data_IF_080712536486
#
_entry.id   IF_080712536486
#
_cell.length_a   1.000
_cell.length_b   1.000
_cell.length_c   1.000
_cell.angle_alpha   90.00
_cell.angle_beta   90.00
_cell.angle_gamma   90.00
#
_symmetry.space_group_name_H-M   'P 1'
#
loop_
_entity.id
_entity.type
_entity.pdbx_description
1 polymer ?
#
# COMPACT_ATOMS: atom_id res chain seq x y z
N UNK A 1 17.49 -1.03 -17.62
CA UNK A 1 18.96 -0.32 -16.27
C UNK A 1 19.06 1.00 -16.01
N UNK A 2 18.89 0.49 -14.54
CA UNK A 2 18.95 1.99 -13.94
C UNK A 2 19.60 2.61 -14.03
N UNK A 3 19.74 4.16 -14.49
CA UNK A 3 21.14 5.08 -14.47
C UNK A 3 21.46 5.18 -12.74
N UNK A 4 22.38 5.28 -12.39
CA UNK A 4 22.80 5.16 -10.72
C UNK A 4 22.16 6.83 -10.48
N UNK A 5 21.02 5.94 -9.70
CA UNK A 5 20.74 7.58 -8.98
C UNK A 5 21.21 7.95 -7.82
N UNK A 6 21.93 9.29 -8.39
CA UNK A 6 22.62 10.09 -7.14
C UNK A 6 21.70 10.34 -5.68
N UNK A 7 22.59 9.99 -4.89
CA UNK A 7 21.52 10.54 -3.54
C UNK A 7 21.56 12.26 -2.92
N UNK A 8 20.78 12.34 -3.72
CA UNK A 8 20.48 14.10 -3.48
C UNK A 8 19.85 14.38 -1.72
N UNK A 9 20.99 15.67 -0.93
CA UNK A 9 20.51 16.43 0.08
C UNK A 9 18.85 16.97 -0.32
N UNK A 10 17.81 16.27 0.32
CA UNK A 10 16.33 17.11 -0.07
C UNK A 10 16.25 17.92 1.32
N UNK A 11 16.48 19.53 0.72
CA UNK A 11 15.84 20.79 1.60
C UNK A 11 14.28 20.84 1.89
N UNK A 12 13.62 20.92 1.18
CA UNK A 12 12.31 20.69 0.65
C UNK A 12 11.55 20.30 2.02
N UNK A 13 10.12 20.98 2.56
CA UNK A 13 9.22 20.18 3.33
C UNK A 13 8.53 18.78 2.90
N UNK A 14 8.65 17.93 3.16
CA UNK A 14 7.54 16.41 2.87
C UNK A 14 5.82 16.92 2.82
N UNK A 15 5.21 16.85 1.93
CA UNK A 15 3.90 17.09 1.39
C UNK A 15 3.52 18.02 0.36
N UNK A 16 2.93 19.17 0.88
CA UNK A 16 2.88 20.24 -0.31
C UNK A 16 2.43 20.37 -2.02
N UNK A 17 3.25 21.10 -2.38
CA UNK A 17 3.27 20.93 -3.54
C UNK A 17 4.44 20.03 -4.45
N UNK A 18 4.79 19.58 -3.79
CA UNK A 18 5.91 18.38 -4.10
C UNK A 18 4.92 17.01 -4.20
N UNK A 19 4.34 16.82 -3.22
CA UNK A 19 3.62 15.65 -3.24
C UNK A 19 2.19 15.91 -4.62
N UNK A 20 1.45 16.73 -4.42
CA UNK A 20 0.62 17.11 -5.46
C UNK A 20 1.17 16.87 -6.88
N UNK A 21 2.62 17.31 -7.24
CA UNK A 21 3.04 17.23 -8.74
C UNK A 21 3.63 15.83 -8.53
N UNK A 22 3.98 15.26 -7.54
CA UNK A 22 4.30 13.87 -7.62
C UNK A 22 2.86 12.94 -8.00
N UNK A 23 1.66 13.58 -7.39
CA UNK A 23 0.71 12.69 -7.29
C UNK A 23 0.43 12.54 -8.94
N UNK A 24 -0.10 14.06 -9.64
CA UNK A 24 -0.15 14.30 -11.21
C UNK A 24 0.92 13.46 -12.03
N UNK A 25 2.10 13.73 -11.74
CA UNK A 25 2.95 13.00 -12.38
C UNK A 25 2.54 10.89 -12.73
N UNK A 26 2.48 10.87 -11.30
CA UNK A 26 2.35 9.30 -11.16
C UNK A 26 0.74 8.61 -12.09
N UNK A 27 -0.59 9.84 -12.23
CA UNK A 27 -1.69 9.71 -12.94
C UNK A 27 -1.53 10.17 -14.09
N UNK A 28 -0.43 10.66 -14.74
CA UNK A 28 -0.21 10.89 -16.12
C UNK A 28 0.62 9.67 -16.47
N UNK A 29 1.56 9.23 -15.90
CA UNK A 29 2.18 8.18 -16.02
C UNK A 29 1.44 6.83 -16.64
N UNK A 30 0.32 6.43 -15.56
CA UNK A 30 -0.30 5.80 -15.88
C UNK A 30 -1.39 5.89 -16.56
N UNK A 31 -1.49 6.99 -17.85
CA UNK A 31 -2.51 7.24 -18.80
C UNK A 31 -3.84 7.54 -18.24
N UNK A 32 -3.89 7.63 -16.82
CA UNK A 32 -4.95 8.13 -16.22
C UNK A 32 -5.20 9.61 -15.49
N UNK A 33 -4.81 10.47 -16.44
CA UNK A 33 -4.38 12.08 -15.18
C UNK A 33 -6.61 12.24 -15.29
N UNK A 34 -7.31 11.91 -16.20
CA UNK A 34 -8.69 12.66 -15.80
C UNK A 34 -9.22 11.54 -14.93
N UNK A 35 -9.00 10.11 -15.84
CA UNK A 35 -10.26 9.53 -15.01
C UNK A 35 -9.59 9.23 -13.84
N UNK A 36 -8.26 8.83 -13.56
CA UNK A 36 -7.62 8.04 -11.96
C UNK A 36 -8.12 9.70 -11.34
N UNK A 37 -7.86 10.97 -11.59
CA UNK A 37 -8.16 12.28 -10.63
C UNK A 37 -9.84 12.01 -10.09
N UNK A 38 -10.71 11.79 -11.40
CA UNK A 38 -12.13 11.42 -10.72
C UNK A 38 -12.01 10.32 -10.01
N UNK A 39 -11.64 8.71 -10.17
CA UNK A 39 -11.30 8.24 -8.80
C UNK A 39 -10.74 8.56 -7.57
N UNK A 40 -10.11 9.47 -7.58
CA UNK A 40 -9.30 9.79 -6.29
C UNK A 40 -10.29 10.45 -5.20
N UNK A 41 -11.42 11.14 -5.97
CA UNK A 41 -12.12 11.87 -5.69
C UNK A 41 -13.41 11.19 -4.60
N UNK A 42 -13.28 9.89 -5.54
CA UNK A 42 -14.35 8.98 -4.54
C UNK A 42 -13.35 7.81 -3.27
N UNK A 43 -12.28 8.33 -3.29
CA UNK A 43 -11.35 7.43 -2.64
C UNK A 43 -11.64 8.16 -0.87
N UNK A 44 -11.34 6.92 0.19
CA UNK A 44 -11.86 7.55 1.47
C UNK A 44 -13.27 8.63 1.25
N UNK A 45 -14.30 8.21 1.08
CA UNK A 45 -15.43 8.90 1.21
C UNK A 45 -16.57 8.32 1.35
N UNK A 46 -17.39 8.22 2.13
CA UNK A 46 -18.19 7.55 2.86
C UNK A 46 -19.04 6.52 1.82
N UNK A 47 -19.58 6.93 0.73
CA UNK A 47 -20.21 5.98 -0.35
C UNK A 47 -18.90 5.95 -1.41
N UNK A 48 -17.97 6.06 -1.09
CA UNK A 48 -15.96 5.99 -1.79
C UNK A 48 -16.19 4.40 -1.91
N UNK A 49 -14.33 4.45 -1.81
CA UNK A 49 -13.49 3.11 -1.47
C UNK A 49 -12.76 3.08 -0.83
N UNK A 50 -12.33 2.57 -0.05
CA UNK A 50 -10.91 2.71 0.94
C UNK A 50 -10.02 2.54 -0.05
N UNK A 51 -8.81 3.52 0.41
CA UNK A 51 -7.45 3.22 0.09
C UNK A 51 -6.60 2.33 0.46
N UNK A 52 -6.66 1.86 -1.09
CA UNK A 52 -5.54 0.25 -1.00
C UNK A 52 -3.93 0.57 -0.90
N UNK A 53 -3.73 1.81 -0.61
CA UNK A 53 -2.28 2.02 -0.21
C UNK A 53 -1.54 2.50 1.20
N UNK A 54 -2.12 2.52 2.19
CA UNK A 54 -2.45 2.27 3.70
C UNK A 54 -3.12 1.87 4.33
N UNK A 55 -2.84 1.67 5.65
CA UNK A 55 -3.70 0.97 6.53
C UNK A 55 -4.29 2.04 7.61
N UNK A 56 -3.98 3.27 7.60
CA UNK A 56 -4.43 4.34 8.53
C UNK A 56 -6.13 4.55 8.36
N UNK A 57 -6.99 4.67 10.08
CA UNK A 57 -7.99 4.44 9.51
C UNK A 57 -8.79 5.80 8.87
N UNK A 58 -9.83 6.20 8.55
CA UNK A 58 -10.11 7.28 7.80
C UNK A 58 -11.19 8.41 9.39
N UNK A 59 -10.90 9.21 8.69
CA UNK A 59 -12.01 10.44 9.99
C UNK A 59 -13.27 10.25 9.64
N UNK A 60 -14.04 10.46 10.45
CA UNK A 60 -15.58 10.71 10.67
C UNK A 60 -15.91 11.62 10.23
N UNK A 61 -14.90 13.46 9.50
CA UNK A 61 -15.74 14.15 8.89
C UNK A 61 -14.77 13.93 7.96
N UNK A 62 -15.05 14.02 6.71
CA UNK A 62 -14.67 13.91 5.34
C UNK A 62 -14.33 14.88 4.62
N UNK A 63 -12.88 15.16 4.29
CA UNK A 63 -12.46 16.41 3.54
C UNK A 63 -12.71 15.65 1.52
N UNK A 64 -12.88 16.51 0.85
CA UNK A 64 -13.25 16.65 -0.16
C UNK A 64 -11.49 15.70 -0.72
N UNK A 65 -10.61 15.62 0.16
CA UNK A 65 -9.37 15.31 -0.23
C UNK A 65 -9.00 14.52 1.41
N UNK A 66 -9.36 13.26 1.18
CA UNK A 66 -8.81 12.32 2.51
C UNK A 66 -7.37 11.42 2.03
N UNK A 67 -6.93 11.45 0.66
CA UNK A 67 -5.45 10.86 0.19
C UNK A 67 -4.34 11.50 -0.20
N UNK A 68 -3.31 10.58 0.68
CA UNK A 68 -1.83 10.85 0.67
C UNK A 68 -1.29 10.46 -1.20
N UNK A 69 0.09 11.03 -1.38
CA UNK A 69 0.56 10.87 -2.49
C UNK A 69 0.74 9.11 -2.95
N UNK A 70 1.03 8.35 -1.69
CA UNK A 70 1.12 6.97 -2.29
C UNK A 70 -0.04 6.41 -2.39
N UNK A 71 -1.31 6.62 -1.44
CA UNK A 71 -2.40 6.55 -1.99
C UNK A 71 -3.06 6.91 -3.77
N UNK A 72 -2.80 7.82 -3.80
CA UNK A 72 -2.90 8.21 -5.27
C UNK A 72 -2.10 7.13 -6.09
N UNK A 73 -0.65 7.39 -6.07
CA UNK A 73 0.24 6.28 -6.52
C UNK A 73 -0.56 5.01 -6.72
N UNK A 74 -1.06 4.14 -5.45
CA UNK A 74 -1.84 2.77 -5.82
C UNK A 74 -2.98 3.06 -6.53
N UNK A 75 -3.80 4.17 -6.28
CA UNK A 75 -4.73 3.80 -7.50
C UNK A 75 -4.61 4.54 -8.82
N UNK A 76 -3.55 4.98 -9.35
CA UNK A 76 -2.72 5.31 -10.51
C UNK A 76 -2.48 3.60 -11.11
N UNK A 77 -1.70 3.18 -10.40
CA UNK A 77 -1.02 1.38 -10.74
C UNK A 77 -2.38 0.61 -10.99
N UNK A 78 -3.53 0.48 -9.89
CA UNK A 78 -4.37 -0.20 -10.03
C UNK A 78 -5.47 0.07 -11.07
N UNK A 79 -5.80 1.42 -11.74
CA UNK A 79 -6.48 2.00 -12.75
C UNK A 79 -5.78 1.93 -14.23
N UNK A 80 -4.89 1.88 -13.95
CA UNK A 80 -3.44 1.92 -15.49
C UNK A 80 -4.28 2.01 -16.88
N UNK A 81 -3.74 2.59 -17.59
CA UNK A 81 -4.39 2.60 -18.80
C UNK A 81 -3.74 1.15 -19.82
N UNK A 82 -2.80 0.92 -19.19
CA UNK A 82 -1.71 -0.29 -19.77
C UNK A 82 -2.59 -1.54 -19.54
N UNK A 83 -2.27 -2.24 -20.45
CA UNK A 83 -2.52 -4.08 -20.54
C UNK A 83 -1.66 -4.83 -21.11
N UNK A 84 -1.43 -6.12 -19.84
CA UNK A 84 -0.63 -6.95 -20.30
C UNK A 84 -1.65 -8.29 -21.11
N UNK A 85 -1.52 -8.04 -22.20
CA UNK A 85 -2.42 -8.82 -23.32
C UNK A 85 -1.72 -10.28 -23.54
N UNK A 86 -2.34 -11.22 -24.08
CA UNK A 86 -1.58 -12.73 -24.52
C UNK A 86 -0.80 -12.31 -25.37
N UNK A 87 -0.38 -11.46 -26.10
CA UNK A 87 0.62 -10.92 -27.29
C UNK A 87 1.71 -10.51 -26.78
N UNK A 88 1.25 -9.68 -25.55
CA UNK A 88 2.69 -9.70 -24.33
C UNK A 88 3.45 -11.00 -24.47
N UNK A 89 2.82 -11.83 -23.68
CA UNK A 89 3.42 -13.10 -23.08
C UNK A 89 3.88 -13.90 -24.74
N UNK A 90 3.36 -14.07 -25.74
CA UNK A 90 3.54 -14.65 -26.67
C UNK A 90 5.28 -14.00 -27.42
N UNK A 91 5.25 -12.59 -27.30
CA UNK A 91 6.34 -12.32 -27.20
C UNK A 91 7.54 -12.53 -26.58
N UNK A 92 7.80 -12.25 -25.28
CA UNK A 92 8.63 -12.47 -24.29
C UNK A 92 8.67 -14.05 -23.43
N UNK A 93 9.58 -14.27 -23.61
CA UNK A 93 9.90 -15.65 -22.62
C UNK A 93 9.94 -15.64 -21.11
N UNK A 94 9.66 -16.24 -20.38
CA UNK A 94 9.76 -16.15 -18.76
C UNK A 94 11.01 -15.74 -18.52
N UNK A 95 12.16 -16.76 -19.26
CA UNK A 95 13.56 -16.32 -18.54
C UNK A 95 13.75 -15.35 -18.73
N UNK A 96 13.76 -14.53 -19.82
CA UNK A 96 13.71 -12.69 -19.79
C UNK A 96 12.82 -11.97 -19.24
N UNK A 97 11.61 -11.94 -18.69
CA UNK A 97 10.59 -11.29 -18.13
C UNK A 97 11.78 -11.55 -16.26
N UNK A 98 12.12 -12.59 -16.17
CA UNK A 98 13.01 -12.77 -15.07
C UNK A 98 14.20 -11.87 -15.14
N UNK A 99 14.96 -11.14 -16.09
CA UNK A 99 15.67 -10.19 -16.24
C UNK A 99 15.56 -9.16 -16.23
N UNK A 100 13.97 -8.37 -16.29
CA UNK A 100 13.44 -6.94 -15.62
C UNK A 100 13.82 -6.76 -14.64
N UNK A 101 13.31 -5.30 -14.33
CA UNK A 101 12.94 -4.86 -12.81
C UNK A 101 11.41 -4.88 -12.88
N UNK A 102 11.44 -4.73 -11.62
CA UNK A 102 10.17 -4.66 -11.17
C UNK A 102 9.14 -3.31 -11.41
N UNK A 103 9.88 -2.61 -12.03
CA UNK A 103 9.25 -1.29 -12.52
C UNK A 103 8.84 -1.66 -13.63
N UNK A 104 9.73 -2.34 -14.76
CA UNK A 104 9.80 -2.60 -16.32
C UNK A 104 8.57 -3.72 -15.85
N UNK A 105 8.24 -4.75 -15.23
CA UNK A 105 7.17 -5.09 -15.49
C UNK A 105 6.03 -5.01 -15.13
N UNK A 106 5.88 -3.64 -13.95
CA UNK A 106 4.54 -3.45 -13.62
C UNK A 106 4.03 -2.59 -14.88
N UNK A 107 5.20 -1.99 -15.31
CA UNK A 107 4.61 -0.83 -16.57
C UNK A 107 4.31 -1.98 -17.73
N UNK A 108 3.82 -3.23 -18.14
CA UNK A 108 3.62 -3.63 -18.75
C UNK A 108 2.11 -4.14 -18.73
N UNK A 109 1.65 -3.44 -17.97
CA UNK A 109 0.23 -3.01 -17.14
C UNK A 109 -0.58 -4.78 -16.87
N UNK A 110 -1.70 -4.55 -16.79
CA UNK A 110 -3.04 -5.12 -16.30
C UNK A 110 -3.03 -6.26 -17.02
N UNK A 111 -3.05 -7.47 -16.29
CA UNK A 111 -3.17 -8.80 -16.99
C UNK A 111 -4.70 -9.07 -17.20
N UNK A 112 -5.32 -9.50 -18.44
CA UNK A 112 -6.16 -8.92 -18.79
C UNK A 112 -7.23 -11.01 -19.35
N UNK A 113 -6.14 -11.71 -19.62
CA UNK A 113 -6.70 -13.00 -19.21
C UNK A 113 -5.96 -14.21 -18.46
N UNK A 114 -6.47 -14.89 -18.19
CA UNK A 114 -5.43 -16.38 -17.31
C UNK A 114 -4.75 -16.91 -17.98
N UNK A 115 -3.51 -16.95 -17.63
CA UNK A 115 -2.52 -17.66 -18.57
C UNK A 115 -1.42 -18.94 -17.73
N UNK A 116 -1.46 -19.72 -18.41
CA UNK A 116 -0.81 -20.87 -17.85
C UNK A 116 0.75 -20.83 -18.72
N UNK A 117 1.89 -21.63 -17.24
CA UNK A 117 3.10 -21.74 -17.95
C UNK A 117 3.68 -22.73 -18.66
N UNK A 118 3.91 -22.97 -19.72
CA UNK A 118 4.36 -23.98 -20.86
C UNK A 118 5.93 -23.77 -20.88
N UNK A 119 6.81 -24.44 -20.43
CA UNK A 119 7.81 -24.94 -20.03
C UNK A 119 8.85 -25.49 -21.22
N UNK A 120 7.75 -25.98 -22.64
CA UNK A 120 8.38 -26.37 -23.57
C UNK A 120 8.86 -24.87 -24.41
N UNK A 121 7.97 -24.39 -24.34
CA UNK A 121 8.07 -22.99 -25.04
C UNK A 121 8.65 -22.18 -23.87
N UNK A 122 8.61 -22.10 -23.29
CA UNK A 122 9.61 -21.44 -21.61
C UNK A 122 8.62 -20.34 -21.88
N UNK A 123 7.61 -19.75 -22.27
CA UNK A 123 6.16 -18.60 -22.61
C UNK A 123 5.12 -18.93 -21.16
N UNK A 124 5.01 -17.95 -21.14
CA UNK A 124 2.92 -17.93 -20.68
C UNK A 124 2.11 -18.29 -22.22
N UNK A 125 0.89 -19.20 -21.98
CA UNK A 125 0.18 -18.94 -22.97
C UNK A 125 -0.97 -18.73 -22.11
N UNK A 126 -2.05 -18.32 -23.20
CA UNK A 126 -3.31 -17.86 -22.36
C UNK A 126 -4.36 -19.24 -22.47
N UNK A 127 -5.04 -19.19 -21.14
CA UNK A 127 -6.08 -20.48 -20.72
C UNK A 127 -7.25 -19.97 -20.81
N UNK A 128 -8.61 -20.90 -20.82
CA UNK A 128 -9.90 -20.35 -20.25
C UNK A 128 -10.24 -20.18 -18.96
N UNK A 129 -11.05 -20.02 -18.12
CA UNK A 129 -10.89 -19.53 -17.19
C UNK A 129 -11.57 -21.00 -16.29
N UNK A 130 -12.27 -22.12 -17.41
CA UNK A 130 -12.70 -23.25 -16.69
C UNK A 130 -11.90 -24.46 -17.06
N UNK A 131 -10.89 -24.23 -17.98
CA UNK A 131 -9.50 -25.05 -17.44
C UNK A 131 -8.46 -24.61 -16.72
N UNK A 132 -8.18 -23.28 -16.28
CA UNK A 132 -7.73 -22.40 -15.79
C UNK A 132 -7.76 -23.37 -13.64
N UNK A 133 -9.26 -23.52 -13.85
CA UNK A 133 -9.83 -23.85 -12.64
C UNK A 133 -9.67 -25.56 -12.56
N UNK A 134 -9.45 -26.56 -13.50
CA UNK A 134 -9.55 -27.51 -13.63
C UNK A 134 -8.04 -28.19 -13.68
N UNK A 135 -7.17 -27.08 -13.91
CA UNK A 135 -5.99 -27.21 -13.55
C UNK A 135 -5.39 -27.05 -12.32
N UNK A 136 -6.01 -26.11 -11.62
CA UNK A 136 -5.89 -25.94 -9.69
C UNK A 136 -6.32 -27.34 -9.34
N UNK A 137 -7.62 -27.35 -9.80
CA UNK A 137 -8.21 -28.63 -9.18
C UNK A 137 -7.68 -29.74 -9.55
N UNK A 138 -6.78 -30.17 -10.27
CA UNK A 138 -6.57 -31.61 -10.87
C UNK A 138 -5.16 -31.37 -9.77
N UNK A 139 -4.24 -30.60 -9.63
CA UNK A 139 -3.32 -30.21 -8.56
C UNK A 139 -3.50 -30.75 -6.96
N UNK A 140 -4.30 -29.71 -6.73
CA UNK A 140 -5.32 -29.74 -5.34
C UNK A 140 -5.88 -31.24 -5.18
N UNK A 141 -6.45 -31.83 -5.63
CA UNK A 141 -7.21 -32.98 -5.55
C UNK A 141 -6.09 -34.37 -5.86
N UNK A 142 -4.24 -34.06 -6.59
CA UNK A 142 -3.86 -34.61 -6.69
C UNK A 142 -2.62 -35.18 -5.09
N UNK A 143 -3.23 -34.04 -4.23
CA UNK A 143 -2.23 -34.03 -3.02
C UNK A 143 -2.66 -35.33 -2.61
N UNK A 144 -1.35 -35.90 -1.58
CA UNK A 144 -1.32 -36.77 -0.41
C UNK A 144 -2.24 -36.35 1.00
N UNK A 145 -2.61 -34.89 1.21
CA UNK A 145 -2.95 -34.37 2.26
C UNK A 145 -3.23 -32.89 1.95
N UNK A 146 -4.38 -32.55 2.19
CA UNK A 146 -4.28 -31.08 1.69
C UNK A 146 -3.55 -29.88 2.32
N UNK A 147 -3.24 -30.70 3.50
CA UNK A 147 -1.85 -29.99 4.55
C UNK A 147 -0.88 -29.55 3.63
N UNK A 148 -0.21 -30.15 2.20
CA UNK A 148 1.34 -30.28 1.19
C UNK A 148 1.06 -28.77 0.55
N UNK A 149 -0.72 -27.96 0.66
CA UNK A 149 -0.80 -26.90 -0.20
C UNK A 149 -0.75 -25.42 1.15
N UNK A 150 0.07 -24.60 0.35
CA UNK A 150 -0.03 -23.19 1.34
C UNK A 150 -1.34 -22.21 0.92
N UNK A 151 -1.47 -21.89 1.70
CA UNK A 151 -2.85 -20.37 0.86
C UNK A 151 -2.71 -19.33 1.52
N UNK A 152 -1.65 -18.88 0.50
CA UNK A 152 -1.80 -17.15 1.18
C UNK A 152 -2.47 -16.04 0.52
N UNK A 153 -2.76 -15.30 1.65
CA UNK A 153 -3.88 -14.77 1.52
C UNK A 153 -3.49 -13.15 2.13
N UNK A 154 -3.60 -12.33 0.48
CA UNK A 154 -2.92 -10.50 0.59
C UNK A 154 -3.80 -9.90 1.07
N UNK A 155 -3.22 -8.90 2.38
CA UNK A 155 -3.87 -8.21 2.97
C UNK A 155 -4.54 -6.50 2.20
N UNK A 156 -4.35 -6.83 0.70
CA UNK A 156 -5.22 -5.68 -0.32
C UNK A 156 -6.62 -6.13 -0.52
N UNK A 157 -6.90 -8.14 -0.33
CA UNK A 157 -8.08 -8.58 -0.51
C UNK A 157 -8.82 -8.37 0.46
N UNK A 158 -10.26 -7.88 -0.46
CA UNK A 158 -11.41 -7.44 0.63
C UNK A 158 -11.78 -8.39 1.87
N UNK A 159 -12.36 -8.23 2.96
CA UNK A 159 -12.73 -9.36 4.19
C UNK A 159 -13.76 -10.42 3.08
N UNK A 160 -14.41 -9.86 2.34
CA UNK A 160 -15.43 -10.77 1.87
C UNK A 160 -14.62 -11.81 1.01
N UNK A 161 -14.07 -11.75 0.13
CA UNK A 161 -13.19 -12.50 -0.83
C UNK A 161 -11.92 -13.31 0.43
N UNK A 162 -11.49 -12.70 1.51
CA UNK A 162 -10.76 -13.46 2.39
C UNK A 162 -11.57 -14.66 2.96
N UNK A 163 -12.86 -14.02 3.59
CA UNK A 163 -14.12 -15.10 4.18
C UNK A 163 -14.36 -15.77 3.13
N UNK A 164 -14.55 -15.80 2.33
CA UNK A 164 -14.94 -16.97 1.13
C UNK A 164 -13.71 -17.58 0.70
N UNK A 165 -12.34 -17.09 0.36
CA UNK A 165 -11.29 -18.05 0.34
C UNK A 165 -10.98 -18.97 2.06
N UNK A 166 -11.04 -18.32 2.84
CA UNK A 166 -10.79 -18.96 3.82
C UNK A 166 -11.82 -20.19 4.49
N UNK A 167 -12.98 -19.93 3.76
CA UNK A 167 -13.74 -21.49 3.88
C UNK A 167 -13.56 -22.26 3.15
N UNK A 168 -13.22 -22.20 1.63
CA UNK A 168 -12.92 -23.19 0.89
C UNK A 168 -11.96 -23.95 0.46
N UNK A 169 -10.94 -23.13 2.17
CA UNK A 169 -9.64 -23.74 1.85
C UNK A 169 -9.82 -24.88 3.38
N UNK A 170 -11.00 -24.37 4.09
CA UNK A 170 -11.10 -25.15 4.96
C UNK A 170 -11.86 -26.28 4.74
N UNK A 171 -12.67 -26.41 3.50
CA UNK A 171 -13.34 -27.16 3.24
C UNK A 171 -12.66 -28.36 2.50
N UNK A 172 -11.43 -27.79 1.71
CA UNK A 172 -10.45 -28.72 1.19
C UNK A 172 -9.78 -29.34 2.12
N UNK A 173 -9.90 -28.62 3.59
CA UNK A 173 -9.40 -29.79 4.62
C UNK A 173 -8.31 -29.49 5.15
N UNK A 174 -7.78 -28.12 4.97
CA UNK A 174 -6.67 -27.41 5.37
C UNK A 174 -6.96 -26.08 6.51
N UNK A 175 -5.93 -25.97 7.54
CA UNK A 175 -5.57 -24.51 7.77
C UNK A 175 -4.90 -23.71 7.79
N UNK A 176 -3.84 -24.17 6.49
CA UNK A 176 -2.69 -23.45 6.63
C UNK A 176 -2.88 -22.29 5.66
N UNK A 177 -2.84 -20.90 5.99
CA UNK A 177 -2.89 -19.97 5.80
C UNK A 177 -2.14 -18.86 6.69
N UNK A 178 -0.75 -19.51 5.67
CA UNK A 178 -0.30 -17.54 5.93
C UNK A 178 -0.85 -16.32 5.16
N UNK A 179 -0.52 -15.26 5.91
CA UNK A 179 -0.53 -14.31 5.38
C UNK A 179 0.27 -12.61 5.60
N UNK A 180 -0.08 -11.84 4.76
CA UNK A 180 0.99 -10.84 4.95
C UNK A 180 1.59 -10.47 6.04
N UNK A 181 0.52 -10.70 6.80
CA UNK A 181 0.88 -9.97 8.44
C UNK A 181 1.80 -10.69 9.51
N UNK A 182 1.93 -11.95 8.88
CA UNK A 182 2.65 -13.00 9.74
C UNK A 182 4.56 -12.23 8.82
N UNK A 183 4.33 -11.93 8.34
CA UNK A 183 5.53 -11.13 8.12
C UNK A 183 5.87 -9.81 8.32
N UNK A 184 4.76 -9.22 8.56
CA UNK A 184 4.69 -7.25 9.49
C UNK A 184 4.58 -7.31 11.04
N UNK A 185 3.46 -7.96 11.43
CA UNK A 185 2.39 -8.18 12.54
C UNK A 185 2.78 -9.21 13.52
N UNK A 186 3.21 -10.44 13.11
CA UNK A 186 3.26 -11.93 14.16
C UNK A 186 3.79 -11.47 15.50
N UNK A 187 5.17 -11.10 15.97
CA UNK A 187 5.86 -10.15 17.07
C UNK A 187 4.39 -9.52 17.77
N UNK A 188 3.75 -8.79 17.31
CA UNK A 188 2.53 -7.79 17.85
C UNK A 188 1.68 -8.56 18.40
N UNK A 189 1.21 -9.82 17.38
CA UNK A 189 0.28 -10.43 17.63
C UNK A 189 0.40 -11.75 18.96
N UNK A 190 1.51 -12.02 19.08
CA UNK A 190 2.23 -12.44 20.33
C UNK A 190 2.25 -11.80 21.56
N UNK A 191 3.16 -10.43 21.47
CA UNK A 191 3.59 -10.09 22.49
C UNK A 191 2.40 -9.15 22.90
N UNK A 192 1.39 -8.43 22.42
CA UNK A 192 0.73 -7.44 22.99
C UNK A 192 -0.73 -8.38 24.01
N UNK A 193 -1.39 -9.29 23.34
CA UNK A 193 -2.25 -9.76 23.96
C UNK A 193 -1.84 -10.38 25.66
N UNK A 194 -0.39 -10.45 25.71
CA UNK A 194 0.46 -11.11 27.01
C UNK A 194 0.25 -9.60 28.20
N UNK A 195 0.50 -8.57 27.24
CA UNK A 195 1.33 -7.48 27.80
C UNK A 195 -0.12 -6.55 28.21
N UNK A 196 -1.05 -6.52 27.22
CA UNK A 196 -2.27 -5.52 27.63
C UNK A 196 -3.81 -6.29 26.94
N UNK A 197 -4.06 -7.97 27.42
CA UNK A 197 -5.03 -7.91 26.64
C UNK A 197 -5.86 -8.45 25.23
N UNK A 198 -4.60 -7.67 23.81
CA UNK A 198 -5.35 -7.44 22.83
C UNK A 198 -4.52 -6.85 22.11
N UNK A 199 -4.11 -7.72 21.00
CA UNK A 199 -3.38 -7.96 19.63
C UNK A 199 -3.67 -6.65 18.69
N UNK A 200 -4.34 -5.92 18.76
CA UNK A 200 -4.58 -4.42 18.19
C UNK A 200 -4.22 -3.43 18.21
N UNK A 201 -4.36 -2.57 17.42
CA UNK A 201 -4.40 -1.04 18.22
C UNK A 201 -5.63 -0.95 19.01
N UNK A 202 -5.12 -0.49 20.19
CA UNK A 202 -6.33 0.45 21.17
C UNK A 202 -6.37 2.45 21.30
N UNK A 203 -5.94 2.91 20.57
CA UNK A 203 -6.20 4.07 20.52
C UNK A 203 -6.96 4.36 18.97
N UNK A 204 -7.57 5.66 18.97
CA UNK A 204 -8.11 6.05 17.72
C UNK A 204 -8.34 7.35 17.61
N UNK A 205 -8.80 8.01 16.59
CA UNK A 205 -7.97 9.06 16.20
C UNK A 205 -8.15 10.40 16.77
N UNK A 206 -9.36 10.12 17.25
CA UNK A 206 -9.72 11.03 18.41
C UNK A 206 -8.92 11.44 20.04
N UNK A 207 -8.18 10.55 19.65
CA UNK A 207 -7.37 10.60 21.01
C UNK A 207 -5.74 11.43 20.47
N UNK A 208 -5.72 11.45 19.20
CA UNK A 208 -4.23 12.06 18.49
C UNK A 208 -4.96 13.67 18.97
N UNK A 209 -6.14 14.01 18.74
CA UNK A 209 -6.71 15.45 18.96
C UNK A 209 -6.97 15.74 20.95
N UNK A 210 -6.05 14.64 21.57
CA UNK A 210 -5.74 14.89 23.22
C UNK A 210 -4.57 14.70 23.78
N UNK A 211 -3.61 14.17 23.10
CA UNK A 211 -2.76 13.70 23.28
C UNK A 211 -1.61 14.94 23.55
N UNK A 212 -1.51 15.39 24.93
CA UNK A 212 0.22 16.14 24.95
C UNK A 212 1.49 15.15 24.51
N UNK A 213 1.98 13.99 24.13
CA UNK A 213 3.00 13.79 23.93
C UNK A 213 2.89 13.04 23.19
N UNK A 214 3.62 12.11 21.87
CA UNK A 214 3.31 11.32 21.23
C UNK A 214 4.64 10.61 20.62
N UNK A 215 4.81 9.37 21.06
CA UNK A 215 6.30 8.84 20.92
C UNK A 215 5.82 7.30 19.84
N UNK A 216 6.99 7.75 18.69
CA UNK A 216 6.81 6.77 17.33
C UNK A 216 8.23 5.95 17.15
N UNK A 217 7.92 4.31 17.45
CA UNK A 217 9.04 3.48 17.59
C UNK A 217 9.14 2.82 16.09
N UNK A 218 10.06 2.99 15.39
CA UNK A 218 10.40 2.17 14.04
C UNK A 218 9.68 2.37 12.84
N UNK A 219 8.61 3.09 13.16
CA UNK A 219 7.56 3.50 11.84
C UNK A 219 8.51 5.15 11.32
N UNK A 220 8.31 5.43 10.23
CA UNK A 220 8.08 6.41 9.16
C UNK A 220 6.93 6.65 8.74
N UNK A 221 6.04 7.94 9.37
CA UNK A 221 5.18 8.06 9.24
C UNK A 221 4.66 9.09 7.54
N UNK A 222 5.66 9.55 7.57
CA UNK A 222 5.74 10.16 6.06
C UNK A 222 5.68 9.17 4.99
N UNK A 223 6.11 7.91 5.24
CA UNK A 223 6.71 7.30 3.81
C UNK A 223 5.35 5.85 4.15
N UNK A 224 4.78 5.47 5.21
CA UNK A 224 4.61 4.03 5.30
C UNK A 224 2.55 4.29 5.68
N UNK A 225 2.87 5.54 6.27
CA UNK A 225 1.42 6.09 6.74
C UNK A 225 0.99 7.71 6.42
N UNK A 226 1.03 8.16 5.38
CA UNK A 226 1.70 9.65 5.03
C UNK A 226 0.19 10.44 5.71
N UNK A 227 -1.73 9.83 5.79
CA UNK A 227 -2.30 10.32 5.97
C UNK A 227 -2.25 10.82 7.37
N UNK A 228 -0.97 9.96 8.39
CA UNK A 228 -1.22 10.16 9.76
C UNK A 228 -0.15 11.49 10.00
N UNK A 229 0.38 12.46 9.26
CA UNK A 229 0.79 13.05 9.37
C UNK A 229 -0.13 14.24 9.58
N UNK A 230 -1.37 14.55 8.76
CA UNK A 230 -2.17 15.26 9.30
C UNK A 230 -2.79 15.50 10.85
N UNK A 231 -2.79 14.02 11.16
CA UNK A 231 -2.92 14.00 12.84
C UNK A 231 -1.46 14.56 13.67
N UNK A 232 -0.80 14.15 13.38
CA UNK A 232 0.62 14.75 13.87
C UNK A 232 0.93 16.29 13.36
N UNK A 233 0.58 17.11 12.33
CA UNK A 233 0.41 18.03 12.20
C UNK A 233 -0.39 19.22 13.05
N UNK A 234 -1.61 18.56 13.15
CA UNK A 234 -2.22 18.97 13.53
C UNK A 234 -1.96 19.07 15.51
N UNK A 235 -1.65 18.24 15.75
CA UNK A 235 -0.88 17.96 17.38
C UNK A 235 0.40 18.45 17.81
N UNK A 236 1.19 18.74 16.88
CA UNK A 236 2.48 20.04 16.59
C UNK A 236 1.70 21.10 17.37
N UNK A 237 0.86 22.07 16.13
CA UNK A 237 0.33 23.21 16.04
C UNK A 237 -0.15 23.27 17.65
N UNK A 238 -0.99 22.39 17.89
CA UNK A 238 -1.43 22.61 19.47
C UNK A 238 -0.56 22.44 20.65
N UNK A 239 1.05 22.17 20.19
CA UNK A 239 2.07 22.28 20.95
C UNK A 239 2.02 20.96 21.77
N UNK A 240 1.98 19.83 21.26
CA UNK A 240 2.25 18.37 21.58
C UNK A 240 3.83 18.04 21.19
N UNK A 241 4.22 17.02 22.07
CA UNK A 241 5.58 16.75 22.05
C UNK A 241 5.51 15.27 21.06
N UNK A 242 6.18 15.93 19.49
CA UNK A 242 6.29 14.15 18.99
C UNK A 242 8.07 13.77 19.16
N UNK A 243 8.02 12.43 19.32
CA UNK A 243 9.19 12.06 19.60
C UNK A 243 9.59 10.83 18.72
N UNK A 244 10.83 10.75 17.69
CA UNK A 244 10.59 9.86 17.07
C UNK A 244 11.90 8.74 17.13
N UNK A 245 12.14 7.60 17.45
CA UNK A 245 13.05 6.32 18.18
C UNK A 245 12.89 5.32 16.57
N UNK A 246 14.00 6.14 15.57
CA UNK A 246 14.27 5.27 14.49
C UNK A 246 15.65 5.90 14.08
N UNK A 247 16.51 4.66 13.24
CA UNK A 247 17.98 4.74 13.06
C UNK A 247 18.02 6.10 12.23
N UNK A 248 16.83 6.75 11.05
CA UNK A 248 16.59 7.04 10.22
C UNK A 248 15.90 7.98 10.79
N UNK A 249 16.72 9.05 10.15
CA UNK A 249 15.59 10.67 9.70
C UNK A 249 14.77 10.48 8.86
N UNK A 250 13.37 10.84 9.33
CA UNK A 250 12.21 10.73 8.33
C UNK A 250 11.59 12.33 8.26
N UNK A 251 11.90 12.75 6.80
CA UNK A 251 11.76 14.20 6.51
C UNK A 251 10.60 14.42 7.39
N UNK A 252 8.84 14.26 6.91
CA UNK A 252 8.21 14.47 6.86
C UNK A 252 8.20 14.48 9.05
N UNK A 253 8.88 14.55 9.54
CA UNK A 253 8.95 14.28 10.78
C UNK A 253 9.65 15.52 11.18
N UNK A 254 10.30 15.75 10.34
CA UNK A 254 11.37 17.36 10.39
C UNK A 254 10.37 18.77 10.33
N UNK A 255 9.85 18.35 8.63
CA UNK A 255 9.32 19.63 8.05
C UNK A 255 7.92 19.26 7.43
N UNK A 256 6.76 19.00 7.57
CA UNK A 256 5.42 18.85 6.87
C UNK A 256 4.90 19.92 6.17
N UNK A 257 4.64 20.27 5.36
CA UNK A 257 4.07 21.19 4.45
C UNK A 257 2.77 20.30 4.31
N UNK A 258 0.94 20.62 4.63
CA UNK A 258 0.29 19.92 4.99
C UNK A 258 -0.43 20.27 3.82
N UNK A 259 -0.80 19.64 2.46
CA UNK A 259 -1.94 19.92 1.29
C UNK A 259 -3.13 20.91 1.88
N UNK A 260 -3.75 20.26 2.50
CA UNK A 260 -4.89 20.80 3.29
C UNK A 260 -4.68 22.31 3.75
N UNK A 261 -3.74 23.03 4.10
CA UNK A 261 -3.58 23.87 4.59
C UNK A 261 -3.51 24.81 3.79
N UNK A 262 -4.24 26.00 3.55
CA UNK A 262 -4.24 26.61 2.32
C UNK A 262 -3.02 27.72 2.69
N UNK A 263 -2.85 28.21 3.74
CA UNK A 263 -1.59 29.19 3.90
C UNK A 263 -0.90 28.57 3.96
N UNK A 264 -0.06 27.28 4.11
CA UNK A 264 1.18 26.54 4.17
C UNK A 264 1.12 26.57 2.62
N UNK A 265 0.33 26.25 1.85
CA UNK A 265 -0.15 25.82 0.48
C UNK A 265 0.32 27.53 -0.34
N UNK A 266 -0.12 28.28 -0.10
CA UNK A 266 0.21 29.74 -0.63
C UNK A 266 1.53 30.50 -0.44
N UNK A 267 1.78 30.36 1.19
CA UNK A 267 2.92 30.64 1.26
C UNK A 267 4.31 30.06 1.18
N UNK A 268 4.59 29.11 0.20
CA UNK A 268 5.34 27.88 0.64
C UNK A 268 6.00 27.60 1.78
N UNK A 269 4.97 27.51 3.15
CA UNK A 269 5.23 27.32 4.36
C UNK A 269 4.98 26.24 4.96
N UNK A 270 5.69 25.73 5.70
CA UNK A 270 5.79 24.30 6.51
C UNK A 270 5.76 24.17 8.09
N UNK A 271 5.17 23.59 8.48
CA UNK A 271 4.92 23.17 10.33
C UNK A 271 6.50 22.67 10.55
N UNK A 272 7.06 22.93 11.65
CA UNK A 272 8.51 22.18 12.20
C UNK A 272 8.07 21.38 12.97
N UNK A 273 8.63 20.33 12.88
CA UNK A 273 7.90 19.39 13.98
C UNK A 273 8.66 18.93 15.09
N UNK A 274 8.23 19.26 16.37
CA UNK A 274 8.84 18.84 17.56
C UNK A 274 9.60 18.04 17.89
N UNK A 275 10.87 18.57 17.85
CA UNK A 275 11.96 17.80 18.16
C UNK A 275 12.51 17.21 19.15
N UNK A 276 11.88 15.27 19.38
CA UNK A 276 12.79 14.21 19.66
C UNK A 276 13.16 13.55 18.93
N UNK A 277 14.59 12.86 18.48
CA UNK A 277 14.88 12.49 17.60
C UNK A 277 15.91 11.29 18.56
N UNK A 278 15.18 10.14 19.09
CA UNK A 278 16.22 9.13 19.78
C UNK A 278 17.25 8.07 18.81
N UNK A 279 18.25 8.14 18.22
CA UNK A 279 19.00 7.50 16.90
C UNK A 279 19.88 6.41 18.28
#
# INVERSE_FOLDING_TARGET
MAKGKAIRIYSEPAGGWGALKATGEALALQGVAVSGAKTLLRMNQPEGFDCPGCAWPDAKHTSSFEFCENGAKAVAWEATAFRCTPDFFAAHSVSELTAWDDYDLEMAGRLTHPMAYDKATNRYLPIEWDDAFALVAKHLKGLDSPNQADFYASGRASNEAAFLYQIFVREFGSNNFPDCSNMCHEATSVGLPESIGVGKGTVLLDDFEKADAIFIFGQNPGTNSPRMMSDLHSASRRGAKIVSFNPFRERALERFASPQNPVEMATLGFTRMPRGHCG
#
